data_IF_776845892512
#
_entry.id   IF_776845892512
#
_cell.length_a   1.000
_cell.length_b   1.000
_cell.length_c   1.000
_cell.angle_alpha   90.00
_cell.angle_beta   90.00
_cell.angle_gamma   90.00
#
_symmetry.space_group_name_H-M   'P 1'
#
loop_
_entity.id
_entity.type
_entity.pdbx_description
1 polymer ?
#
# COMPACT_ATOMS: atom_id res chain seq x y z
N UNK A 1 3.76 26.90 -2.26
CA UNK A 1 2.25 26.41 -2.51
C UNK A 1 2.97 25.09 -3.55
N UNK A 2 2.44 23.34 -3.58
CA UNK A 2 2.09 22.46 -4.55
C UNK A 2 1.07 22.33 -5.16
N UNK A 3 0.64 21.50 -5.92
CA UNK A 3 0.21 20.86 -6.21
C UNK A 3 0.37 18.87 -6.55
N UNK A 4 -1.31 18.68 -6.82
CA UNK A 4 -1.55 17.33 -7.61
C UNK A 4 -2.06 17.46 -8.72
N UNK A 5 -1.62 16.77 -10.13
CA UNK A 5 -2.40 16.44 -11.49
C UNK A 5 -2.26 15.42 -11.09
N UNK A 6 -3.59 15.00 -11.92
CA UNK A 6 -3.84 13.26 -12.26
C UNK A 6 -4.45 13.55 -13.53
N UNK A 7 -3.88 12.30 -14.55
CA UNK A 7 -3.88 12.54 -16.11
C UNK A 7 -4.40 11.19 -16.21
N UNK A 8 -5.64 11.11 -16.36
CA UNK A 8 -6.29 9.64 -17.01
C UNK A 8 -5.59 9.38 -18.49
N UNK A 9 -5.52 10.37 -18.94
CA UNK A 9 -5.16 10.05 -20.47
C UNK A 9 -3.85 9.89 -20.98
N UNK A 10 -2.80 10.14 -20.09
CA UNK A 10 -1.12 9.79 -20.11
C UNK A 10 -0.69 10.77 -21.17
N UNK A 11 -1.48 12.61 -21.49
CA UNK A 11 -0.84 13.24 -22.44
C UNK A 11 0.52 13.74 -22.12
N UNK A 12 1.29 13.13 -22.94
CA UNK A 12 2.71 13.67 -23.09
C UNK A 12 3.40 14.97 -23.31
N UNK A 13 2.20 15.41 -24.50
CA UNK A 13 2.07 16.84 -24.70
C UNK A 13 2.08 17.83 -23.29
N UNK A 14 1.31 17.55 -22.61
CA UNK A 14 0.95 18.30 -21.60
C UNK A 14 2.17 17.75 -20.58
N UNK A 15 2.23 16.55 -20.30
CA UNK A 15 3.59 16.75 -19.25
C UNK A 15 5.10 16.91 -19.88
N UNK A 16 5.10 17.04 -21.30
CA UNK A 16 6.29 17.81 -21.59
C UNK A 16 6.56 19.34 -20.79
N UNK A 17 5.04 20.15 -21.37
CA UNK A 17 4.87 21.23 -20.86
C UNK A 17 5.26 21.41 -19.88
N UNK A 18 4.80 21.11 -18.33
CA UNK A 18 4.47 21.39 -17.48
C UNK A 18 5.98 20.58 -17.15
N UNK A 19 6.71 19.60 -17.01
CA UNK A 19 7.93 19.65 -16.54
C UNK A 19 8.79 20.72 -17.43
N UNK A 20 8.62 21.33 -18.60
CA UNK A 20 9.52 22.98 -18.76
C UNK A 20 9.37 23.46 -17.89
N UNK A 21 8.02 23.93 -17.67
CA UNK A 21 7.76 25.08 -16.58
C UNK A 21 8.53 24.69 -15.37
N UNK A 22 8.24 23.74 -14.51
CA UNK A 22 9.06 23.27 -13.65
C UNK A 22 10.50 23.49 -13.63
N UNK A 23 10.91 23.03 -14.60
CA UNK A 23 12.54 23.61 -14.73
C UNK A 23 12.95 24.41 -15.23
N UNK A 24 12.50 25.44 -15.95
CA UNK A 24 12.31 27.29 -15.68
C UNK A 24 12.19 27.70 -15.01
N UNK A 25 11.74 26.76 -13.96
CA UNK A 25 11.83 27.68 -12.55
C UNK A 25 13.06 27.00 -11.51
N UNK A 26 13.58 25.81 -11.87
CA UNK A 26 14.80 25.30 -11.46
C UNK A 26 14.23 24.55 -10.12
N UNK A 27 13.64 23.95 -10.49
CA UNK A 27 12.37 22.97 -9.50
C UNK A 27 12.22 21.21 -9.86
N UNK A 28 13.38 20.91 -10.58
CA UNK A 28 13.10 19.67 -11.21
C UNK A 28 13.55 18.44 -9.82
N UNK A 29 13.98 18.87 -8.79
CA UNK A 29 13.95 18.32 -7.60
C UNK A 29 12.53 18.08 -7.04
N UNK A 30 11.69 18.98 -6.95
CA UNK A 30 10.04 19.23 -6.51
C UNK A 30 9.41 17.83 -7.40
N UNK A 31 9.40 17.83 -8.22
CA UNK A 31 8.60 17.24 -9.06
C UNK A 31 8.52 15.88 -8.85
N UNK A 32 7.62 15.03 -8.62
CA UNK A 32 7.92 13.84 -8.05
C UNK A 32 5.98 13.46 -9.42
N UNK A 33 6.89 12.48 -10.72
CA UNK A 33 5.99 11.72 -11.33
C UNK A 33 5.99 9.99 -11.16
N UNK A 34 4.31 9.48 -10.81
CA UNK A 34 3.66 8.51 -10.67
C UNK A 34 3.37 8.01 -12.17
N UNK A 35 3.90 7.35 -12.80
CA UNK A 35 3.93 6.73 -14.46
C UNK A 35 3.41 5.08 -14.38
N UNK A 36 1.76 4.91 -13.96
CA UNK A 36 1.40 3.29 -13.82
C UNK A 36 1.98 2.71 -15.33
N UNK A 37 1.88 3.35 -16.17
CA UNK A 37 2.11 2.17 -17.78
C UNK A 37 3.74 2.26 -17.84
N UNK A 38 4.17 2.71 -17.11
CA UNK A 38 5.99 2.06 -16.98
C UNK A 38 6.12 0.40 -15.59
N UNK A 39 5.17 0.56 -15.34
CA UNK A 39 5.03 -0.39 -14.35
C UNK A 39 4.56 -1.85 -14.85
N UNK A 40 3.83 -1.73 -15.74
CA UNK A 40 3.80 -2.97 -17.00
C UNK A 40 4.50 -3.86 -17.43
N UNK A 41 5.48 -3.15 -17.95
CA UNK A 41 6.90 -4.35 -18.53
C UNK A 41 7.25 -4.85 -17.77
N UNK A 42 7.53 -6.28 -17.91
CA UNK A 42 8.23 -7.12 -17.78
C UNK A 42 9.23 -7.27 -18.57
N UNK A 43 10.34 -5.87 -18.39
CA UNK A 43 11.44 -5.72 -18.73
C UNK A 43 12.67 -6.89 -18.06
N UNK A 44 12.69 -7.73 -18.81
CA UNK A 44 14.22 -8.59 -18.26
C UNK A 44 15.36 -7.49 -18.96
N UNK A 45 16.10 -6.59 -18.90
CA UNK A 45 16.64 -6.20 -18.80
C UNK A 45 17.48 -5.07 -18.14
N UNK A 46 18.80 -4.40 -18.23
CA UNK A 46 19.25 -3.37 -17.32
C UNK A 46 18.40 -2.51 -18.04
N UNK A 47 17.74 -1.72 -16.56
CA UNK A 47 16.57 -0.25 -16.37
C UNK A 47 17.62 0.65 -16.94
N UNK A 48 17.30 0.89 -17.60
CA UNK A 48 17.23 2.64 -18.52
C UNK A 48 16.16 3.41 -17.84
N UNK A 49 16.88 4.42 -17.26
CA UNK A 49 16.19 5.58 -16.10
C UNK A 49 14.88 5.36 -16.13
N UNK A 50 14.46 4.84 -15.06
CA UNK A 50 12.96 5.24 -14.51
C UNK A 50 12.28 6.46 -14.94
N UNK A 51 11.74 6.78 -15.68
CA UNK A 51 10.58 7.92 -15.81
C UNK A 51 9.40 7.72 -14.38
N UNK A 52 9.76 7.37 -13.46
CA UNK A 52 7.99 7.21 -12.45
C UNK A 52 8.82 7.00 -11.11
N UNK A 53 8.96 7.63 -10.54
CA UNK A 53 8.84 7.62 -8.83
C UNK A 53 7.89 6.50 -8.60
N UNK A 54 8.76 5.92 -7.05
CA UNK A 54 7.64 4.75 -6.71
C UNK A 54 6.71 5.29 -5.31
N UNK A 55 5.78 4.79 -5.39
CA UNK A 55 4.66 5.33 -4.08
C UNK A 55 4.31 3.93 -3.61
N UNK A 56 4.67 3.69 -2.12
CA UNK A 56 3.75 3.07 -1.09
C UNK A 56 2.45 3.44 -0.72
N UNK A 57 1.83 3.29 -0.95
CA UNK A 57 -0.05 4.03 -0.86
C UNK A 57 0.14 3.51 1.28
N UNK A 58 0.55 2.04 1.36
CA UNK A 58 0.51 1.74 2.82
C UNK A 58 1.77 2.25 3.51
N UNK A 59 2.86 2.72 3.25
CA UNK A 59 3.24 3.45 4.25
C UNK A 59 3.29 4.82 5.44
N UNK A 60 2.16 5.30 5.37
CA UNK A 60 1.52 6.24 6.05
C UNK A 60 0.22 5.74 5.97
N UNK A 61 -0.44 6.19 7.04
CA UNK A 61 -1.89 6.50 7.58
C UNK A 61 -2.13 5.35 8.82
N UNK A 62 -3.56 5.39 9.37
CA UNK A 62 -4.42 5.16 10.51
C UNK A 62 -5.02 3.35 9.78
N UNK A 63 -5.21 2.65 10.35
CA UNK A 63 -5.35 1.08 10.15
C UNK A 63 -7.13 1.50 9.22
N UNK A 64 -7.95 2.69 9.87
CA UNK A 64 -8.85 2.44 9.31
C UNK A 64 -8.99 3.13 7.75
N UNK A 65 -7.82 4.04 7.60
CA UNK A 65 -7.83 4.58 6.19
C UNK A 65 -7.36 3.53 5.34
N UNK A 66 -6.54 2.79 5.63
CA UNK A 66 -5.72 1.83 5.11
C UNK A 66 -6.49 0.51 4.99
N UNK A 67 -7.66 0.21 5.84
CA UNK A 67 -8.87 -0.99 5.91
C UNK A 67 -9.76 -0.21 4.27
N UNK A 68 -9.87 1.27 4.46
CA UNK A 68 -10.85 1.68 3.35
C UNK A 68 -10.23 1.62 1.99
N UNK A 69 -9.02 1.98 1.92
CA UNK A 69 -8.12 1.93 1.20
C UNK A 69 -8.12 0.49 0.02
N UNK A 70 -8.16 -0.28 0.87
CA UNK A 70 -7.95 -2.01 0.38
C UNK A 70 -9.83 -2.38 0.12
N UNK A 71 -10.40 -2.29 0.77
CA UNK A 71 -11.66 -2.10 0.73
C UNK A 71 -12.18 -1.61 -0.67
N UNK A 72 -12.12 -0.16 -0.88
CA UNK A 72 -12.36 0.15 -2.05
C UNK A 72 -11.34 -0.12 -4.01
N UNK A 73 -10.69 -1.42 -3.20
CA UNK A 73 -9.83 -1.82 -4.39
C UNK A 73 -10.92 -2.96 -4.96
N UNK A 74 -11.30 -3.05 -3.92
CA UNK A 74 -11.95 -5.11 -3.91
C UNK A 74 -13.81 -4.46 -4.25
N UNK A 75 -14.16 -3.16 -4.30
CA UNK A 75 -15.43 -2.74 -4.68
C UNK A 75 -15.64 -3.08 -6.14
N UNK A 76 -14.68 -2.66 -6.87
CA UNK A 76 -14.95 -2.72 -8.37
C UNK A 76 -15.22 -3.74 -9.05
N UNK A 77 -15.30 -5.26 -8.38
CA UNK A 77 -15.23 -6.52 -9.15
C UNK A 77 -16.46 -7.14 -8.54
N UNK A 78 -17.44 -7.07 -7.88
CA UNK A 78 -18.63 -7.93 -8.09
C UNK A 78 -19.97 -7.17 -7.96
N UNK A 79 -20.62 -8.06 -8.54
CA UNK A 79 -22.32 -7.22 -8.67
C UNK A 79 -23.21 -8.69 -8.24
N UNK A 80 -22.94 -9.39 -7.51
CA UNK A 80 -24.32 -10.30 -7.24
C UNK A 80 -24.17 -10.10 -5.67
N UNK A 81 -25.61 -10.88 -5.02
CA UNK A 81 -26.02 -10.73 -3.93
C UNK A 81 -25.60 -11.51 -2.90
N UNK A 82 -25.11 -12.91 -3.35
CA UNK A 82 -24.67 -13.40 -2.68
C UNK A 82 -22.49 -13.19 -2.60
N UNK A 83 -22.73 -11.84 -3.18
CA UNK A 83 -20.88 -11.13 -2.78
C UNK A 83 -21.55 -10.54 -1.74
N UNK A 84 -22.44 -9.85 -1.21
CA UNK A 84 -22.44 -9.16 -0.21
C UNK A 84 -22.10 -9.47 1.60
N UNK A 85 -22.66 -11.00 1.49
CA UNK A 85 -22.19 -11.56 2.77
C UNK A 85 -20.40 -11.59 2.71
N UNK A 86 -19.92 -12.43 1.43
CA UNK A 86 -19.40 -12.84 1.18
C UNK A 86 -17.77 -11.71 1.70
N UNK A 87 -18.47 -10.70 1.12
CA UNK A 87 -17.85 -9.19 0.87
C UNK A 87 -17.39 -8.38 2.55
N UNK A 88 -19.01 -8.41 3.23
CA UNK A 88 -18.88 -7.97 4.76
C UNK A 88 -17.68 -8.92 5.43
N UNK A 89 -17.87 -10.35 5.68
CA UNK A 89 -16.01 -10.60 6.01
C UNK A 89 -15.29 -10.66 5.78
N UNK A 90 -14.86 -10.46 4.41
CA UNK A 90 -13.82 -9.98 3.87
C UNK A 90 -13.08 -8.21 4.43
N UNK A 91 -14.04 -7.81 4.50
CA UNK A 91 -14.38 -6.38 4.99
C UNK A 91 -13.74 -6.12 6.58
N UNK A 92 -14.81 -7.28 7.21
CA UNK A 92 -13.76 -7.39 9.02
C UNK A 92 -12.52 -7.82 8.70
N UNK A 93 -12.50 -8.74 8.00
CA UNK A 93 -10.88 -9.18 8.28
C UNK A 93 -9.69 -8.05 7.29
N UNK A 94 -9.92 -7.48 6.72
CA UNK A 94 -8.81 -6.12 6.11
C UNK A 94 -8.91 -5.44 7.62
N UNK A 95 -10.48 -4.95 8.08
CA UNK A 95 -9.93 -4.00 8.86
C UNK A 95 -9.20 -4.97 10.06
N UNK A 96 -9.37 -6.10 10.77
CA UNK A 96 -8.77 -6.91 11.85
C UNK A 96 -6.87 -6.91 11.22
N UNK A 97 -6.88 -7.55 10.03
CA UNK A 97 -5.42 -7.17 9.45
C UNK A 97 -4.77 -6.05 9.76
N UNK A 98 -5.73 -5.02 9.18
CA UNK A 98 -4.81 -3.53 9.15
C UNK A 98 -4.58 -2.72 11.03
N UNK A 99 -5.29 -3.52 11.97
CA UNK A 99 -5.33 -3.06 13.58
C UNK A 99 -4.01 -4.18 13.68
N UNK A 100 -3.35 -4.82 13.40
CA UNK A 100 -2.17 -5.29 13.73
C UNK A 100 -1.26 -5.05 12.99
N UNK A 101 -0.90 -4.89 11.51
CA UNK A 101 0.13 -4.74 10.87
C UNK A 101 0.57 -3.29 11.02
N UNK A 102 -0.33 -1.96 10.74
CA UNK A 102 -0.35 -0.63 11.10
C UNK A 102 0.47 -0.33 12.15
N UNK A 103 0.05 -1.26 13.63
CA UNK A 103 1.02 -0.26 14.49
C UNK A 103 2.54 -1.13 14.26
N UNK A 104 2.26 -2.47 14.08
CA UNK A 104 3.91 -2.92 13.66
C UNK A 104 4.79 -2.31 12.40
N UNK A 105 3.96 -1.41 11.42
CA UNK A 105 4.55 -0.85 10.46
C UNK A 105 5.44 0.09 11.38
N UNK A 106 4.71 1.00 11.89
CA UNK A 106 4.98 2.04 13.35
C UNK A 106 5.61 2.15 14.05
N UNK A 107 6.33 0.86 15.11
CA UNK A 107 6.83 0.10 15.53
C UNK A 107 8.35 -0.17 14.78
N UNK A 108 8.14 0.26 13.62
CA UNK A 108 9.14 -0.41 12.66
C UNK A 108 9.97 -2.18 12.21
N UNK A 109 8.86 -2.59 12.77
CA UNK A 109 9.27 -4.29 13.04
C UNK A 109 9.31 -4.57 11.09
N UNK A 110 7.79 -3.83 10.50
CA UNK A 110 7.72 -4.14 9.18
C UNK A 110 7.55 -3.04 8.15
N UNK A 111 8.27 -3.28 6.96
CA UNK A 111 7.43 -2.54 5.98
C UNK A 111 6.36 -2.87 5.61
N UNK A 112 5.32 -2.30 5.76
CA UNK A 112 3.78 -2.46 5.04
C UNK A 112 4.39 -2.21 3.64
N UNK A 113 3.48 -3.10 2.84
CA UNK A 113 3.29 -3.22 1.13
C UNK A 113 2.20 -4.36 1.08
N UNK A 114 1.74 -4.13 -0.22
CA UNK A 114 0.91 -4.76 -0.49
C UNK A 114 1.40 -6.40 -0.75
N UNK A 115 2.85 -6.68 -0.58
CA UNK A 115 3.07 -8.33 -0.68
C UNK A 115 2.85 -8.37 0.78
N UNK A 116 3.09 -7.87 1.68
CA UNK A 116 3.11 -7.68 3.34
C UNK A 116 1.68 -8.73 3.71
N UNK A 117 0.86 -7.32 3.30
CA UNK A 117 -0.85 -7.49 3.41
C UNK A 117 -1.33 -8.78 2.81
N UNK A 118 -0.92 -9.51 1.66
CA UNK A 118 -1.13 -10.12 0.98
C UNK A 118 -0.73 -11.75 1.44
N UNK A 119 0.59 -11.51 2.21
CA UNK A 119 1.05 -12.78 2.94
C UNK A 119 0.40 -13.32 4.16
N UNK A 120 0.02 -12.13 5.01
CA UNK A 120 -0.92 -11.79 6.34
C UNK A 120 -2.03 -11.93 6.12
N UNK A 121 -3.15 -12.33 4.81
CA UNK A 121 -4.03 -12.23 4.59
C UNK A 121 -4.55 -13.63 4.80
N UNK A 122 -4.41 -14.13 5.62
CA UNK A 122 -4.18 -15.97 6.18
C UNK A 122 -5.13 -16.17 7.25
N UNK A 123 -5.94 -16.35 7.73
CA UNK A 123 -6.50 -16.22 9.30
C UNK A 123 -5.90 -17.35 10.26
N UNK A 124 -4.98 -18.21 10.01
CA UNK A 124 -4.19 -19.13 10.84
C UNK A 124 -2.96 -17.96 11.47
N UNK A 125 -2.40 -17.14 10.41
CA UNK A 125 -1.42 -16.43 10.78
C UNK A 125 -2.37 -15.59 11.36
N UNK A 126 -2.86 -14.20 10.98
CA UNK A 126 -3.54 -13.57 11.98
C UNK A 126 -3.73 -13.77 13.30
N UNK A 127 -4.54 -14.92 13.18
CA UNK A 127 -4.92 -15.75 15.08
C UNK A 127 -3.11 -16.06 15.78
N UNK A 128 -2.57 -16.54 15.08
CA UNK A 128 -1.05 -16.66 15.98
C UNK A 128 -0.29 -15.46 16.11
N UNK A 129 -0.19 -14.52 15.46
CA UNK A 129 0.01 -12.95 16.08
C UNK A 129 -0.79 -12.83 17.27
N UNK A 130 -2.16 -12.91 17.02
CA UNK A 130 -3.22 -12.05 18.29
C UNK A 130 -3.00 -13.24 19.55
N UNK A 131 -3.12 -14.34 19.20
CA UNK A 131 -2.72 -15.25 20.22
C UNK A 131 -1.65 -15.18 21.23
N UNK A 132 -0.44 -15.35 20.07
CA UNK A 132 0.76 -15.17 20.71
C UNK A 132 1.89 -14.33 21.01
N UNK A 133 0.87 -13.62 20.42
CA UNK A 133 1.65 -12.45 20.89
C UNK A 133 3.10 -12.02 20.14
N UNK A 134 3.18 -12.95 19.05
CA UNK A 134 4.95 -12.87 19.04
C UNK A 134 4.60 -13.01 17.29
N UNK A 135 5.32 -12.20 16.55
CA UNK A 135 5.72 -12.30 15.12
C UNK A 135 6.89 -12.31 14.73
N UNK A 136 6.79 -13.78 13.95
CA UNK A 136 7.60 -13.99 13.00
C UNK A 136 8.10 -13.65 11.52
N UNK A 137 9.23 -12.56 11.32
CA UNK A 137 9.42 -12.58 9.78
C UNK A 137 10.38 -13.78 9.14
N UNK A 138 10.15 -14.12 8.34
CA UNK A 138 10.64 -15.06 7.93
C UNK A 138 12.13 -14.95 7.43
N UNK A 139 13.00 -15.92 8.30
CA UNK A 139 14.41 -15.90 8.62
C UNK A 139 14.53 -15.63 9.26
N UNK A 140 14.35 -14.84 10.64
CA UNK A 140 14.45 -14.19 11.49
C UNK A 140 13.53 -14.46 12.67
N UNK A 141 14.19 -14.46 13.81
CA UNK A 141 13.77 -14.35 15.49
C UNK A 141 12.47 -13.89 15.86
N UNK A 142 11.83 -14.83 16.74
CA UNK A 142 10.46 -14.18 17.26
C UNK A 142 10.24 -13.16 17.79
N UNK A 143 9.99 -12.15 17.16
CA UNK A 143 9.13 -10.47 18.04
C UNK A 143 8.19 -10.48 18.85
N UNK A 144 8.47 -10.29 20.12
CA UNK A 144 7.19 -9.94 20.83
C UNK A 144 6.35 -8.63 20.72
N UNK A 145 5.20 -8.48 20.54
CA UNK A 145 4.50 -7.49 19.78
C UNK A 145 3.60 -7.23 21.30
N UNK A 146 3.70 -7.89 22.62
CA UNK A 146 3.02 -7.28 23.82
C UNK A 146 2.93 -6.52 24.20
N UNK A 147 3.95 -5.10 23.93
CA UNK A 147 3.83 -3.37 24.14
C UNK A 147 3.37 -2.70 22.93
N UNK A 148 2.96 -3.43 22.33
CA UNK A 148 1.67 -2.77 20.89
C UNK A 148 0.42 -2.47 21.61
N UNK A 149 0.32 -1.47 21.71
CA UNK A 149 -1.39 -0.87 22.87
C UNK A 149 -2.34 -1.36 21.94
N UNK A 150 -2.58 -1.42 20.70
CA UNK A 150 -3.51 -1.38 19.42
C UNK A 150 -3.71 -2.94 19.19
N UNK A 151 -3.20 -4.04 19.37
CA UNK A 151 -3.53 -5.50 18.97
C UNK A 151 -4.49 -6.05 20.32
N UNK A 152 -4.73 -5.50 21.15
CA UNK A 152 -5.36 -6.15 22.71
C UNK A 152 -6.98 -5.43 22.53
N UNK A 153 -7.53 -4.94 21.73
CA UNK A 153 -9.33 -4.36 21.88
C UNK A 153 -10.03 -4.71 21.02
#
# INVERSE_FOLDING_TARGET
SGFIYVDGKGDNALFSKLFSMVRSMGREDDMLLINFMTGARDVIGPQERRLSNTLNPFARGSSSMLAQLVVSLMDSSSSSSDGDMWKGRAIGFVEALMKVLVPMRDAGHILLDANVIRNYFHLPRLEAIVLDKVFIRDGQYPISIEHLPSIVT
#
